data_IF_655842291570
#
_entry.id   IF_655842291570
#
_cell.length_a   1.000
_cell.length_b   1.000
_cell.length_c   1.000
_cell.angle_alpha   90.00
_cell.angle_beta   90.00
_cell.angle_gamma   90.00
#
_symmetry.space_group_name_H-M   'P 1'
#
loop_
_entity.id
_entity.type
_entity.pdbx_description
1 polymer ?
#
# COMPACT_ATOMS: atom_id res chain seq x y z
N UNK A 1 -12.35 -63.83 19.33
CA UNK A 1 -11.69 -63.35 20.64
C UNK A 1 -11.14 -62.24 20.63
N UNK A 2 -10.79 -60.72 20.72
CA UNK A 2 -12.33 -60.45 21.66
C UNK A 2 -12.20 -59.01 21.11
N UNK A 3 -13.78 -58.70 22.03
CA UNK A 3 -14.45 -56.77 21.34
C UNK A 3 -13.82 -56.14 22.79
N UNK A 4 -13.46 -54.79 22.44
CA UNK A 4 -14.71 -53.74 23.82
C UNK A 4 -14.38 -52.21 22.77
N UNK A 5 -15.31 -51.61 22.49
CA UNK A 5 -16.36 -50.51 23.19
C UNK A 5 -16.23 -49.52 24.12
N UNK A 6 -16.03 -48.61 23.90
CA UNK A 6 -17.02 -47.60 23.49
C UNK A 6 -17.55 -46.97 25.27
N UNK A 7 -17.82 -45.77 25.16
CA UNK A 7 -18.54 -44.93 25.48
C UNK A 7 -18.86 -44.74 27.25
N UNK A 8 -18.62 -43.60 27.77
CA UNK A 8 -19.44 -42.37 28.43
C UNK A 8 -19.59 -43.23 30.26
N UNK A 9 -20.05 -41.80 30.44
CA UNK A 9 -21.39 -41.12 31.52
C UNK A 9 -20.27 -40.97 33.14
N UNK A 10 -20.26 -39.77 34.10
CA UNK A 10 -20.99 -38.90 33.77
C UNK A 10 -21.52 -38.62 35.67
N UNK A 11 -21.79 -37.17 35.82
CA UNK A 11 -22.46 -36.56 37.07
C UNK A 11 -21.71 -36.42 38.70
N UNK A 12 -21.60 -35.77 39.22
CA UNK A 12 -22.82 -34.61 39.15
C UNK A 12 -22.48 -33.31 39.93
N UNK A 13 -22.12 -32.48 40.25
CA UNK A 13 -22.95 -30.81 40.59
C UNK A 13 -22.92 -30.65 42.44
N UNK A 14 -22.97 -29.42 43.06
CA UNK A 14 -22.67 -28.12 42.50
C UNK A 14 -22.56 -27.32 43.41
N UNK A 15 -22.49 -25.54 43.54
CA UNK A 15 -23.01 -25.06 43.83
C UNK A 15 -22.30 -23.61 43.77
N UNK A 16 -22.16 -21.89 43.81
CA UNK A 16 -23.21 -21.36 43.17
C UNK A 16 -23.41 -19.86 42.63
N UNK A 17 -24.50 -19.36 42.31
CA UNK A 17 -24.69 -18.59 40.81
C UNK A 17 -24.09 -17.01 41.49
N UNK A 18 -23.22 -16.13 40.79
CA UNK A 18 -24.18 -14.88 40.72
C UNK A 18 -24.16 -14.85 38.97
N UNK A 19 -25.50 -14.55 38.75
CA UNK A 19 -25.77 -13.82 37.43
C UNK A 19 -25.44 -12.81 36.76
N UNK A 20 -24.40 -12.42 35.82
CA UNK A 20 -24.22 -11.53 34.94
C UNK A 20 -24.51 -11.71 33.67
N UNK A 21 -25.70 -10.75 32.28
CA UNK A 21 -25.82 -11.32 31.35
C UNK A 21 -24.67 -10.95 30.56
N UNK A 22 -23.81 -12.33 30.33
CA UNK A 22 -22.88 -11.85 28.88
C UNK A 22 -24.18 -11.40 27.79
N UNK A 23 -24.31 -10.13 27.48
CA UNK A 23 -25.10 -9.68 26.53
C UNK A 23 -24.37 -10.85 25.36
N UNK A 24 -25.35 -11.11 24.32
CA UNK A 24 -25.30 -11.87 23.19
C UNK A 24 -24.77 -10.90 22.43
N UNK A 25 -23.55 -11.35 21.78
CA UNK A 25 -23.37 -10.35 20.13
C UNK A 25 -24.14 -10.59 19.64
N UNK A 26 -24.66 -9.19 19.08
CA UNK A 26 -25.70 -9.30 18.11
C UNK A 26 -25.44 -10.08 16.65
N UNK A 27 -26.86 -10.81 16.64
CA UNK A 27 -26.64 -11.93 15.92
C UNK A 27 -26.77 -11.43 14.52
N UNK A 28 -25.91 -12.12 13.23
CA UNK A 28 -26.04 -11.99 11.91
C UNK A 28 -27.27 -11.55 11.11
N UNK A 29 -26.49 -11.02 9.73
CA UNK A 29 -27.04 -10.45 8.93
C UNK A 29 -26.22 -11.25 7.83
N UNK A 30 -26.15 -11.81 6.45
CA UNK A 30 -25.97 -12.89 6.03
C UNK A 30 -24.60 -13.01 5.39
N UNK A 31 -23.96 -14.17 6.56
CA UNK A 31 -23.15 -14.82 5.90
C UNK A 31 -22.82 -15.28 4.28
N UNK A 32 -22.36 -14.33 3.90
CA UNK A 32 -21.98 -14.22 2.44
C UNK A 32 -20.41 -14.70 2.16
N UNK A 33 -20.35 -15.93 1.49
CA UNK A 33 -18.71 -15.90 1.15
C UNK A 33 -17.98 -15.17 0.51
N UNK A 34 -17.31 -15.37 0.16
CA UNK A 34 -15.94 -14.66 -1.16
C UNK A 34 -16.53 -15.44 -2.29
N UNK A 35 -17.06 -16.91 -2.00
CA UNK A 35 -17.64 -17.76 -3.36
C UNK A 35 -18.48 -17.51 -3.57
N UNK A 36 -19.73 -16.43 -2.94
CA UNK A 36 -21.12 -16.32 -3.31
C UNK A 36 -21.16 -14.85 -3.71
N UNK A 37 -20.69 -14.54 -4.35
CA UNK A 37 -20.87 -12.75 -4.52
C UNK A 37 -21.85 -12.64 -5.55
N UNK A 38 -23.27 -12.44 -5.66
CA UNK A 38 -24.03 -12.41 -6.79
C UNK A 38 -25.16 -11.15 -5.80
N UNK A 39 -24.96 -10.31 -6.69
CA UNK A 39 -26.08 -9.20 -6.43
C UNK A 39 -25.87 -8.57 -4.69
N UNK A 40 -25.23 -7.35 -4.38
CA UNK A 40 -25.62 -7.32 -2.94
C UNK A 40 -25.82 -6.02 -3.20
N UNK A 41 -27.08 -5.48 -2.76
CA UNK A 41 -26.99 -3.85 -2.27
C UNK A 41 -26.36 -2.90 -1.63
N UNK A 42 -26.31 -1.90 -2.25
CA UNK A 42 -24.66 -1.13 -0.98
C UNK A 42 -25.71 0.04 -0.87
N UNK A 43 -25.37 0.54 0.75
CA UNK A 43 -26.16 1.90 1.53
C UNK A 43 -24.83 2.38 1.97
N UNK A 44 -24.49 3.74 1.60
CA UNK A 44 -23.33 4.60 1.92
C UNK A 44 -23.65 5.51 3.65
N UNK A 45 -22.53 5.22 4.83
CA UNK A 45 -23.20 4.96 5.74
C UNK A 45 -22.49 5.99 6.33
N UNK A 46 -21.86 7.30 6.28
CA UNK A 46 -20.96 8.38 6.58
C UNK A 46 -21.67 9.63 6.81
N UNK A 47 -21.82 10.20 7.93
CA UNK A 47 -22.47 11.87 7.92
C UNK A 47 -21.25 12.52 8.68
N UNK A 48 -21.25 13.86 8.83
CA UNK A 48 -20.44 14.91 9.36
C UNK A 48 -20.79 15.06 10.88
N UNK A 49 -20.08 14.62 11.88
CA UNK A 49 -20.21 14.51 13.23
C UNK A 49 -19.36 16.03 13.80
N UNK A 50 -20.17 16.10 14.90
CA UNK A 50 -19.77 17.02 16.18
C UNK A 50 -17.76 17.15 16.80
N UNK A 51 -17.07 18.99 16.23
CA UNK A 51 -15.77 18.32 16.41
C UNK A 51 -15.35 17.32 17.41
N UNK A 52 -14.89 16.71 17.51
CA UNK A 52 -14.19 16.06 18.61
C UNK A 52 -12.41 15.47 18.56
N UNK A 53 -11.51 15.94 19.51
CA UNK A 53 -9.98 15.78 19.32
C UNK A 53 -9.29 14.18 19.16
N UNK A 54 -9.35 14.05 18.51
CA UNK A 54 -8.64 12.52 18.71
C UNK A 54 -7.17 12.41 18.15
N UNK A 55 -6.58 11.66 20.04
CA UNK A 55 -5.09 12.21 19.73
C UNK A 55 -4.13 10.56 19.23
N UNK A 56 -4.46 10.66 18.50
CA UNK A 56 -4.07 9.38 18.10
C UNK A 56 -2.48 9.20 17.09
N UNK A 57 -1.57 10.36 17.30
CA UNK A 57 -0.13 11.04 16.70
C UNK A 57 0.68 9.53 16.24
N UNK A 58 1.13 8.38 17.37
CA UNK A 58 1.90 7.17 16.71
C UNK A 58 1.20 6.43 15.65
N UNK A 59 0.56 6.40 15.59
CA UNK A 59 -0.33 5.54 14.57
C UNK A 59 -0.84 5.85 13.28
N UNK A 60 -1.14 7.35 13.28
CA UNK A 60 -1.13 7.93 12.10
C UNK A 60 -0.05 8.29 11.07
N UNK A 61 -0.03 8.65 9.78
CA UNK A 61 0.54 8.80 9.35
C UNK A 61 0.82 8.12 7.96
N UNK A 62 2.25 8.51 7.19
CA UNK A 62 2.14 7.50 5.46
C UNK A 62 2.87 5.93 5.85
N UNK A 63 2.03 5.37 5.61
CA UNK A 63 2.00 3.50 5.63
C UNK A 63 2.90 3.11 4.32
N UNK A 64 3.18 2.37 4.27
CA UNK A 64 3.64 1.15 3.15
C UNK A 64 2.86 -0.65 3.73
N UNK A 65 1.91 -0.43 2.75
CA UNK A 65 0.86 -1.98 2.79
C UNK A 65 1.47 -2.79 1.87
N UNK A 66 2.42 -3.98 2.90
CA UNK A 66 2.75 -4.91 1.69
C UNK A 66 1.91 -6.09 1.80
N UNK A 67 1.31 -6.28 0.61
CA UNK A 67 0.39 -7.65 0.52
C UNK A 67 0.74 -8.66 -0.17
N UNK A 68 0.96 -9.98 0.08
CA UNK A 68 1.41 -11.74 -0.41
C UNK A 68 0.37 -12.11 -1.08
N UNK A 69 0.51 -12.04 -2.53
CA UNK A 69 -0.18 -12.36 -3.65
C UNK A 69 0.05 -13.67 -3.67
N UNK A 70 -0.80 -15.00 -3.31
CA UNK A 70 -0.22 -16.17 -3.47
C UNK A 70 -0.65 -16.76 -4.40
N UNK A 71 -1.02 -16.30 -5.31
CA UNK A 71 -1.43 -16.77 -6.87
C UNK A 71 -0.47 -16.53 -7.96
N UNK A 72 0.12 -15.23 -7.20
CA UNK A 72 1.23 -14.62 -8.09
C UNK A 72 2.50 -15.13 -7.43
N UNK A 73 2.76 -15.75 -5.82
CA UNK A 73 4.02 -15.40 -5.26
C UNK A 73 4.93 -14.45 -5.28
N UNK A 74 4.07 -13.39 -4.94
CA UNK A 74 5.09 -12.05 -5.29
C UNK A 74 4.41 -10.93 -4.00
N UNK A 75 5.36 -9.61 -3.42
CA UNK A 75 5.04 -8.92 -2.79
C UNK A 75 4.36 -7.76 -3.26
N UNK A 76 3.37 -7.60 -3.32
CA UNK A 76 2.68 -5.88 -3.91
C UNK A 76 3.15 -4.87 -2.82
N UNK A 77 3.30 -4.17 -2.73
CA UNK A 77 3.29 -3.00 -2.08
C UNK A 77 2.62 -1.44 -2.65
N UNK A 78 2.19 -1.23 -1.90
CA UNK A 78 1.12 0.64 -1.95
C UNK A 78 1.87 0.89 -1.01
N UNK A 79 1.46 3.27 -0.92
CA UNK A 79 1.58 4.18 -0.06
C UNK A 79 -0.20 4.35 0.62
N UNK A 80 -0.11 4.50 1.61
CA UNK A 80 -1.19 4.34 2.44
C UNK A 80 -0.90 5.83 3.26
N UNK A 81 -2.41 6.28 3.23
CA UNK A 81 -2.10 7.11 4.09
C UNK A 81 -3.44 7.83 5.57
N UNK A 82 -3.00 7.50 6.25
CA UNK A 82 -4.04 7.46 7.62
C UNK A 82 -3.98 9.25 8.16
N UNK A 83 -5.14 9.72 8.46
CA UNK A 83 -5.42 10.78 9.09
C UNK A 83 -6.96 10.73 10.10
N UNK A 84 -6.45 12.06 10.70
CA UNK A 84 -7.09 11.86 11.85
C UNK A 84 -9.01 12.01 11.38
N UNK A 85 -10.01 11.52 11.73
CA UNK A 85 -11.32 12.18 11.17
C UNK A 85 -11.89 12.00 12.75
N UNK A 86 -13.64 12.37 11.96
CA UNK A 86 -14.41 12.57 12.75
C UNK A 86 -16.03 12.84 11.98
N UNK A 87 -16.34 11.20 11.59
CA UNK A 87 -17.31 10.96 10.84
C UNK A 87 -18.01 10.40 11.53
N UNK A 88 -19.34 10.49 11.49
CA UNK A 88 -20.33 9.29 12.06
C UNK A 88 -20.71 8.07 11.20
N UNK A 89 -21.31 7.06 11.00
CA UNK A 89 -21.58 6.22 10.59
C UNK A 89 -23.01 6.40 10.71
N UNK A 90 -23.96 5.38 10.27
CA UNK A 90 -25.43 5.23 10.14
C UNK A 90 -26.19 4.90 11.63
N UNK A 91 -25.40 4.42 12.84
CA UNK A 91 -25.38 4.09 13.51
C UNK A 91 -25.30 4.78 14.84
N UNK A 92 -24.43 5.94 14.62
CA UNK A 92 -24.00 7.23 15.59
C UNK A 92 -22.74 6.98 15.88
N UNK A 93 -21.72 5.28 15.55
CA UNK A 93 -20.49 5.61 16.17
C UNK A 93 -19.44 6.48 15.16
N UNK A 94 -18.87 6.71 16.46
CA UNK A 94 -17.64 7.89 15.47
C UNK A 94 -16.97 7.15 14.89
N UNK A 95 -15.98 7.26 14.01
CA UNK A 95 -15.25 7.07 12.91
C UNK A 95 -14.37 8.01 13.30
N UNK A 96 -12.90 7.88 13.70
CA UNK A 96 -12.01 9.02 14.14
C UNK A 96 -10.55 8.95 13.22
N UNK A 97 -10.39 8.21 12.29
CA UNK A 97 -9.71 7.56 11.42
C UNK A 97 -10.17 7.66 10.00
N UNK A 98 -9.60 8.53 9.06
CA UNK A 98 -9.88 8.23 7.16
C UNK A 98 -8.64 7.60 7.10
N UNK A 99 -8.47 6.93 5.85
CA UNK A 99 -7.62 5.81 5.51
C UNK A 99 -8.00 5.86 4.30
N UNK A 100 -6.76 6.68 3.42
CA UNK A 100 -6.66 6.84 2.30
C UNK A 100 -5.79 5.52 1.49
N UNK A 101 -6.02 4.84 0.90
CA UNK A 101 -5.30 3.37 0.07
C UNK A 101 -4.91 3.97 -1.06
N UNK A 102 -3.83 3.21 -1.37
CA UNK A 102 -2.94 3.29 -2.72
C UNK A 102 -3.15 4.78 -3.21
N UNK A 103 -2.32 5.17 -2.47
CA UNK A 103 -2.18 6.63 -2.84
C UNK A 103 -3.24 7.29 -3.15
N UNK A 104 -4.31 7.03 -2.45
CA UNK A 104 -5.97 7.80 -3.06
C UNK A 104 -6.33 7.39 -4.31
N UNK A 105 -5.78 6.60 -4.98
CA UNK A 105 -6.14 6.55 -6.22
C UNK A 105 -7.90 5.99 -6.68
N UNK A 106 -7.89 5.09 -5.58
CA UNK A 106 -9.64 4.47 -5.40
C UNK A 106 -10.30 5.56 -4.07
N UNK A 107 -9.47 6.70 -3.89
CA UNK A 107 -10.14 7.37 -2.91
C UNK A 107 -9.76 7.00 -1.26
N UNK A 108 -10.99 6.68 0.03
CA UNK A 108 -10.25 6.66 1.39
C UNK A 108 -11.62 6.05 1.71
N UNK A 109 -11.31 5.09 2.83
CA UNK A 109 -12.61 4.79 4.04
C UNK A 109 -12.35 5.27 5.21
N UNK A 110 -13.36 5.18 6.38
CA UNK A 110 -13.03 5.84 7.65
C UNK A 110 -12.85 4.51 8.40
N UNK A 111 -12.38 4.59 9.58
CA UNK A 111 -12.48 3.54 10.56
C UNK A 111 -12.55 4.48 11.99
N UNK A 112 -12.22 3.27 12.98
CA UNK A 112 -12.09 3.71 14.62
C UNK A 112 -10.56 3.19 14.76
N UNK A 113 -9.81 3.76 15.56
CA UNK A 113 -8.96 3.29 16.64
C UNK A 113 -9.24 3.18 17.77
N UNK A 114 -8.89 2.50 18.65
CA UNK A 114 -9.49 2.41 19.75
C UNK A 114 -8.29 1.97 20.15
N UNK A 115 -6.98 3.32 21.38
CA UNK A 115 -6.00 3.46 22.19
C UNK A 115 -6.28 2.66 23.36
N UNK A 116 -7.65 2.05 23.70
CA UNK A 116 -7.48 1.29 24.61
C UNK A 116 -6.76 -0.13 24.61
N UNK A 117 -7.54 -0.22 23.31
CA UNK A 117 -6.81 -2.00 22.80
C UNK A 117 -5.94 -1.60 21.45
N UNK A 118 -5.15 -0.84 20.91
CA UNK A 118 -4.44 -0.29 19.91
C UNK A 118 -5.20 -1.07 18.58
N UNK A 119 -6.35 -1.08 18.72
CA UNK A 119 -7.29 -1.83 17.74
C UNK A 119 -7.67 -0.36 16.38
N UNK A 120 -7.28 -0.84 15.22
CA UNK A 120 -7.88 0.05 14.02
C UNK A 120 -8.93 -0.77 13.35
N UNK A 121 -10.15 -0.24 13.49
CA UNK A 121 -11.30 -0.98 12.69
C UNK A 121 -11.71 -0.07 11.78
N UNK A 122 -12.41 -0.47 10.28
CA UNK A 122 -12.87 -0.15 9.49
C UNK A 122 -14.11 -0.83 8.99
N UNK A 123 -15.03 -0.53 8.91
CA UNK A 123 -16.78 -1.11 9.16
C UNK A 123 -17.05 -1.30 7.55
N UNK A 124 -17.44 -2.65 7.71
CA UNK A 124 -17.43 -3.65 6.27
C UNK A 124 -18.50 -2.68 5.60
N UNK A 125 -18.56 -2.65 4.25
CA UNK A 125 -19.24 -2.21 2.73
C UNK A 125 -19.27 -0.49 3.41
N UNK A 126 -18.35 0.16 3.56
CA UNK A 126 -17.85 1.38 3.07
C UNK A 126 -17.74 1.45 1.99
N UNK A 127 -18.30 2.49 1.11
CA UNK A 127 -18.15 2.98 -0.07
C UNK A 127 -16.44 3.75 0.11
N UNK A 128 -15.40 3.85 -0.61
CA UNK A 128 -14.23 4.27 -0.81
C UNK A 128 -14.88 5.88 -1.76
N UNK A 129 -14.25 6.51 -1.20
CA UNK A 129 -14.10 8.12 -1.77
C UNK A 129 -15.53 9.01 -1.36
N UNK A 130 -16.18 8.53 -0.27
CA UNK A 130 -17.95 9.30 0.14
C UNK A 130 -18.58 8.71 -1.25
N UNK A 131 -18.73 7.29 -1.75
CA UNK A 131 -19.35 6.87 -2.54
C UNK A 131 -19.19 7.74 -4.18
N UNK A 132 -18.43 8.50 -4.28
CA UNK A 132 -18.00 9.09 -5.78
C UNK A 132 -17.42 7.84 -6.93
N UNK A 133 -18.47 7.46 -7.82
CA UNK A 133 -18.09 6.60 -8.80
C UNK A 133 -16.31 6.38 -9.49
N UNK A 134 -16.05 5.57 -9.51
CA UNK A 134 -14.67 5.82 -10.74
C UNK A 134 -14.86 5.72 -11.78
N UNK A 135 -13.66 5.72 -12.91
CA UNK A 135 -13.51 5.31 -14.29
C UNK A 135 -13.86 4.07 -13.97
N UNK A 136 -13.89 3.17 -15.05
CA UNK A 136 -13.75 1.60 -15.48
C UNK A 136 -14.15 1.39 -16.51
N UNK A 137 -13.53 2.73 -17.61
CA UNK A 137 -13.59 2.62 -19.12
C UNK A 137 -14.60 2.50 -19.89
N UNK A 138 -15.57 2.37 -19.61
CA UNK A 138 -16.86 1.62 -20.96
C UNK A 138 -18.45 2.17 -19.90
N UNK A 139 -17.93 2.60 -18.38
CA UNK A 139 -19.25 2.72 -16.87
C UNK A 139 -18.22 3.39 -16.18
N UNK A 140 -19.12 3.91 -15.60
CA UNK A 140 -18.76 4.76 -13.89
C UNK A 140 -18.84 3.41 -12.71
N UNK A 141 -18.78 3.63 -11.89
CA UNK A 141 -19.27 2.41 -10.35
C UNK A 141 -18.59 3.22 -9.19
N UNK A 142 -19.70 3.44 -8.32
CA UNK A 142 -18.96 3.40 -6.95
C UNK A 142 -18.15 2.23 -6.70
N UNK A 143 -17.06 2.14 -5.56
CA UNK A 143 -15.95 0.93 -5.10
C UNK A 143 -16.70 0.95 -3.65
N UNK A 144 -16.75 -0.36 -3.33
CA UNK A 144 -17.30 -0.68 -1.63
C UNK A 144 -15.92 -1.76 -1.07
N UNK A 145 -15.92 -1.24 0.52
CA UNK A 145 -14.63 -1.90 0.96
C UNK A 145 -15.54 -2.74 1.69
N UNK A 146 -14.71 -3.97 1.92
CA UNK A 146 -15.14 -4.87 2.89
C UNK A 146 -13.59 -5.76 3.34
N UNK A 147 -13.54 -6.12 4.87
CA UNK A 147 -12.98 -6.74 5.89
C UNK A 147 -13.20 -8.32 5.08
N UNK A 148 -12.22 -9.16 4.89
CA UNK A 148 -11.90 -10.65 4.61
C UNK A 148 -11.73 -11.36 6.01
N UNK A 149 -12.25 -12.65 6.78
CA UNK A 149 -12.05 -13.16 7.35
C UNK A 149 -11.22 -14.19 6.86
N UNK A 150 -10.66 -14.97 7.90
CA UNK A 150 -9.57 -16.15 7.53
C UNK A 150 -10.74 -17.02 6.79
N UNK A 151 -12.07 -17.48 7.55
CA UNK A 151 -12.91 -18.07 6.76
C UNK A 151 -13.74 -17.62 5.58
N UNK A 152 -13.13 -16.96 5.06
CA UNK A 152 -13.48 -16.76 3.67
C UNK A 152 -14.84 -15.49 3.39
N UNK A 153 -15.55 -14.99 4.74
CA UNK A 153 -16.34 -14.24 5.07
C UNK A 153 -16.40 -12.82 4.83
N UNK A 154 -17.22 -12.05 4.35
CA UNK A 154 -17.09 -10.45 4.40
C UNK A 154 -17.23 -10.45 6.27
N UNK A 155 -16.39 -9.27 6.54
CA UNK A 155 -16.04 -8.67 7.98
C UNK A 155 -15.94 -7.20 7.61
N UNK A 156 -16.42 -6.69 8.95
CA UNK A 156 -15.06 -5.46 9.12
C UNK A 156 -13.67 -5.93 9.11
N UNK A 157 -12.62 -5.03 8.73
CA UNK A 157 -11.22 -4.96 8.83
C UNK A 157 -10.90 -4.78 9.87
N UNK A 158 -10.05 -5.35 10.77
CA UNK A 158 -9.85 -5.26 11.93
C UNK A 158 -8.37 -5.73 11.93
N UNK A 159 -7.17 -4.69 12.70
CA UNK A 159 -5.62 -4.74 12.37
C UNK A 159 -5.33 -4.48 14.06
N UNK A 160 -4.55 -4.96 14.63
CA UNK A 160 -3.86 -4.09 16.04
C UNK A 160 -2.42 -3.47 15.46
N UNK A 161 -1.94 -2.48 16.27
CA UNK A 161 -1.38 -1.52 15.57
C UNK A 161 -0.31 -1.38 17.00
N UNK A 162 0.98 -2.00 16.37
CA UNK A 162 1.98 -2.56 17.49
C UNK A 162 3.06 -0.95 17.64
N UNK A 163 2.95 -0.42 18.78
CA UNK A 163 3.64 1.19 19.05
C UNK A 163 5.40 0.89 18.80
N UNK A 164 5.88 -0.31 18.90
CA UNK A 164 7.23 -0.65 19.41
C UNK A 164 7.67 -0.80 17.91
N UNK A 165 7.22 -1.66 17.06
CA UNK A 165 7.38 -2.47 15.78
C UNK A 165 7.06 -0.90 14.60
N UNK A 166 5.83 -0.24 14.84
CA UNK A 166 4.90 0.60 13.99
C UNK A 166 3.90 -0.26 13.31
N UNK A 167 3.90 -1.31 13.37
CA UNK A 167 3.30 -2.39 12.63
C UNK A 167 1.71 -2.12 12.60
N UNK A 168 1.08 -2.54 11.82
CA UNK A 168 -0.65 -2.46 11.79
C UNK A 168 -0.97 -4.17 11.04
N UNK A 169 -1.55 -5.16 11.44
CA UNK A 169 -1.22 -6.25 11.29
C UNK A 169 -2.82 -6.73 11.82
N UNK A 170 -3.23 -7.13 10.67
CA UNK A 170 -4.69 -7.56 10.65
C UNK A 170 -4.52 -8.85 11.94
N UNK A 171 -6.04 -8.97 12.77
CA UNK A 171 -5.87 -10.02 13.91
C UNK A 171 -6.43 -11.56 13.11
N UNK A 172 -5.78 -12.29 14.24
CA UNK A 172 -5.82 -13.87 13.63
C UNK A 172 -7.48 -14.56 13.05
N UNK A 173 -8.46 -13.21 12.97
CA UNK A 173 -9.99 -13.37 12.60
C UNK A 173 -10.26 -12.47 11.10
N UNK A 174 -8.78 -12.13 11.06
CA UNK A 174 -9.27 -11.54 9.06
C UNK A 174 -8.39 -11.50 8.58
N UNK A 175 -8.20 -11.90 7.48
CA UNK A 175 -7.35 -12.57 6.40
C UNK A 175 -6.45 -11.06 5.96
N UNK A 176 -7.86 -10.27 5.41
CA UNK A 176 -7.45 -9.05 4.95
C UNK A 176 -8.51 -8.21 4.31
N UNK A 177 -8.41 -7.56 3.18
CA UNK A 177 -9.50 -6.96 2.71
C UNK A 177 -9.55 -6.43 0.97
N UNK A 178 -10.99 -6.19 0.64
CA UNK A 178 -10.98 -6.58 -0.94
C UNK A 178 -12.04 -5.09 -1.17
N UNK A 179 -12.07 -4.33 -2.18
CA UNK A 179 -12.55 -3.81 -2.94
C UNK A 179 -13.43 -3.96 -4.34
N UNK A 180 -14.84 -4.06 -4.59
CA UNK A 180 -15.77 -4.40 -5.51
C UNK A 180 -15.98 -3.36 -5.95
N UNK A 181 -16.62 -3.53 -7.19
CA UNK A 181 -17.07 -2.42 -7.85
C UNK A 181 -18.18 -2.63 -7.67
N UNK A 182 -19.46 -1.60 -7.14
CA UNK A 182 -20.60 -2.00 -6.75
C UNK A 182 -22.12 -2.13 -7.34
N UNK A 183 -21.77 -1.45 -8.86
CA UNK A 183 -23.31 -1.93 -9.87
C UNK A 183 -22.71 -1.77 -11.17
N UNK A 184 -23.77 -2.07 -11.98
CA UNK A 184 -22.81 -2.22 -13.53
C UNK A 184 -22.84 -3.45 -13.92
N UNK A 185 -21.92 -3.00 -15.34
CA UNK A 185 -21.77 -5.08 -15.65
C UNK A 185 -20.91 -4.80 -15.17
N UNK A 186 -19.81 -4.09 -14.12
CA UNK A 186 -18.84 -4.87 -13.51
C UNK A 186 -19.38 -5.52 -12.19
N UNK A 187 -20.32 -5.55 -11.92
CA UNK A 187 -20.96 -5.66 -10.49
C UNK A 187 -20.00 -7.08 -9.83
N UNK A 188 -19.35 -6.96 -8.67
CA UNK A 188 -18.76 -7.79 -7.88
C UNK A 188 -17.40 -8.01 -8.50
N UNK A 189 -17.15 -7.61 -9.32
CA UNK A 189 -15.50 -7.66 -9.98
C UNK A 189 -14.49 -6.72 -9.01
N UNK A 190 -13.40 -6.97 -8.76
CA UNK A 190 -12.46 -6.68 -7.89
C UNK A 190 -11.95 -5.70 -8.23
N UNK A 191 -11.29 -4.39 -7.63
CA UNK A 191 -10.61 -3.28 -7.99
C UNK A 191 -9.46 -3.49 -7.31
N UNK A 192 -9.73 -4.31 -5.91
CA UNK A 192 -8.30 -4.40 -5.23
C UNK A 192 -8.76 -5.74 -4.55
N UNK A 193 -7.86 -6.17 -4.35
CA UNK A 193 -7.20 -7.08 -3.10
C UNK A 193 -5.93 -7.26 -2.56
N UNK A 194 -5.66 -7.50 -0.71
CA UNK A 194 -5.14 -7.41 -0.38
C UNK A 194 -5.25 -8.57 0.60
N UNK A 195 -4.49 -9.55 0.84
CA UNK A 195 -4.25 -10.31 1.53
C UNK A 195 -3.13 -10.67 2.29
N UNK A 196 -3.22 -11.27 3.92
CA UNK A 196 -2.62 -11.06 4.81
C UNK A 196 -1.57 -9.83 5.23
N UNK A 197 -2.52 -8.38 4.97
CA UNK A 197 -1.63 -7.12 4.51
C UNK A 197 -0.78 -7.03 6.01
N UNK A 198 0.72 -6.62 5.73
CA UNK A 198 1.60 -6.21 6.92
C UNK A 198 1.61 -4.19 6.63
N UNK A 199 1.27 -3.46 7.18
CA UNK A 199 1.22 -2.30 7.08
C UNK A 199 2.10 -1.61 7.80
N UNK A 200 2.90 -1.26 7.37
CA UNK A 200 4.56 -0.33 8.14
C UNK A 200 4.32 0.85 7.68
N UNK A 201 4.41 1.65 9.10
CA UNK A 201 5.43 3.29 9.30
C UNK A 201 6.40 2.98 8.11
N UNK A 202 6.40 3.86 7.00
CA UNK A 202 6.89 4.25 6.60
C UNK A 202 8.29 5.36 7.22
N UNK A 203 9.55 4.04 7.03
CA UNK A 203 10.82 4.71 8.13
C UNK A 203 11.40 5.23 7.12
N UNK A 204 11.70 4.93 5.97
CA UNK A 204 12.79 5.38 4.92
C UNK A 204 12.83 6.33 4.00
N UNK A 205 12.93 7.04 3.30
CA UNK A 205 12.87 7.63 1.61
C UNK A 205 13.91 6.90 0.82
N UNK A 206 13.53 6.41 -0.31
CA UNK A 206 13.83 6.18 -1.35
C UNK A 206 14.28 7.17 -2.15
N UNK A 207 15.55 7.45 -2.49
CA UNK A 207 16.00 8.48 -3.78
C UNK A 207 16.90 7.80 -4.59
N UNK A 208 17.03 8.59 -6.06
CA UNK A 208 17.87 7.86 -7.06
C UNK A 208 17.08 8.53 -8.11
N UNK A 209 17.33 8.02 -9.17
CA UNK A 209 16.71 8.22 -10.58
C UNK A 209 16.17 7.03 -11.28
N UNK A 210 15.61 7.49 -12.29
CA UNK A 210 14.83 6.38 -13.03
C UNK A 210 14.49 7.11 -14.79
N UNK A 211 14.38 6.02 -15.28
CA UNK A 211 14.17 6.36 -17.04
C UNK A 211 12.66 6.53 -17.22
N UNK A 212 12.60 7.84 -17.35
CA UNK A 212 10.97 7.98 -18.27
C UNK A 212 10.79 7.73 -19.35
N UNK A 213 9.99 8.29 -20.05
CA UNK A 213 9.92 8.28 -22.14
C UNK A 213 11.00 8.37 -22.49
N UNK A 214 11.76 9.57 -22.52
CA UNK A 214 12.79 9.85 -23.25
C UNK A 214 13.86 11.07 -22.25
N UNK A 215 13.61 10.68 -21.04
CA UNK A 215 14.60 10.95 -19.93
C UNK A 215 14.94 10.78 -18.83
N UNK A 216 16.13 10.94 -18.28
CA UNK A 216 15.84 10.55 -16.35
C UNK A 216 15.24 11.52 -15.59
N UNK A 217 14.40 10.82 -14.72
CA UNK A 217 13.51 11.35 -13.78
C UNK A 217 14.09 11.19 -12.19
N UNK A 218 14.01 12.39 -11.20
CA UNK A 218 14.76 12.00 -9.80
C UNK A 218 13.16 11.09 -9.38
N UNK A 219 14.18 10.43 -8.51
CA UNK A 219 12.78 9.37 -7.34
C UNK A 219 12.99 10.01 -6.44
N UNK A 220 12.30 9.86 -5.36
CA UNK A 220 11.45 10.34 -4.20
C UNK A 220 10.56 9.61 -3.45
N UNK A 221 10.07 8.71 -3.06
CA UNK A 221 9.33 7.83 -2.58
C UNK A 221 9.79 7.58 -1.20
N UNK A 222 8.63 7.51 -0.26
CA UNK A 222 8.61 7.01 1.44
C UNK A 222 8.73 5.04 1.15
N UNK A 223 9.39 4.37 2.06
CA UNK A 223 9.50 3.28 2.02
C UNK A 223 9.61 2.67 3.37
N UNK A 224 9.08 1.09 3.78
CA UNK A 224 9.63 0.54 4.75
C UNK A 224 10.80 -0.47 4.68
N UNK A 225 12.40 -0.37 5.75
CA UNK A 225 12.90 -0.82 5.45
C UNK A 225 12.68 -1.67 6.82
N UNK A 226 12.08 -2.98 6.80
CA UNK A 226 12.33 -4.06 7.76
C UNK A 226 13.41 -4.81 8.27
N UNK A 227 14.29 -4.63 9.51
CA UNK A 227 15.82 -4.71 10.11
C UNK A 227 15.59 -6.13 10.44
N UNK A 228 14.57 -7.24 10.92
CA UNK A 228 14.37 -8.03 11.83
C UNK A 228 15.01 -9.19 10.95
N UNK A 229 15.72 -9.19 10.41
CA UNK A 229 16.72 -10.56 9.80
C UNK A 229 18.09 -9.57 9.43
N UNK A 230 18.12 -8.44 9.71
CA UNK A 230 19.94 -7.42 9.64
C UNK A 230 20.88 -8.56 10.07
N UNK A 231 20.36 -9.13 11.24
CA UNK A 231 21.74 -9.75 11.70
C UNK A 231 21.68 -11.23 11.10
N UNK A 232 21.07 -11.88 10.79
CA UNK A 232 21.09 -12.62 9.94
C UNK A 232 21.73 -12.62 7.87
N UNK A 233 21.82 -11.14 8.25
CA UNK A 233 22.44 -10.58 6.98
C UNK A 233 21.56 -10.40 5.74
N UNK A 234 20.20 -9.89 5.67
CA UNK A 234 19.18 -9.39 5.07
C UNK A 234 18.72 -8.37 5.89
N UNK A 235 18.27 -7.26 4.77
CA UNK A 235 17.27 -6.17 5.26
C UNK A 235 16.34 -6.20 3.66
N UNK A 236 15.07 -6.28 3.77
CA UNK A 236 13.72 -6.00 3.43
C UNK A 236 13.25 -4.50 3.24
N UNK A 237 13.25 -4.06 2.12
CA UNK A 237 12.93 -2.58 1.38
C UNK A 237 11.51 -3.12 0.85
N UNK A 238 10.40 -2.57 1.41
CA UNK A 238 9.18 -2.94 0.82
C UNK A 238 8.67 -1.18 0.52
N UNK A 239 7.38 -1.44 -0.64
CA UNK A 239 7.73 -0.04 -1.93
C UNK A 239 8.42 0.12 -2.78
N UNK A 240 9.98 -0.74 -3.26
CA UNK A 240 10.20 -0.09 -4.54
C UNK A 240 9.96 0.02 -5.62
N UNK A 241 10.17 1.27 -6.07
CA UNK A 241 8.88 1.97 -7.14
C UNK A 241 9.22 0.74 -8.20
N UNK A 242 7.66 0.53 -8.88
CA UNK A 242 7.74 -0.66 -9.94
C UNK A 242 7.25 0.24 -11.22
N UNK A 243 6.16 1.41 -11.25
CA UNK A 243 5.76 1.96 -12.04
C UNK A 243 5.10 3.34 -11.54
N UNK A 244 4.87 4.61 -12.66
CA UNK A 244 4.28 5.39 -12.59
C UNK A 244 2.61 5.58 -11.87
N UNK A 245 2.19 4.47 -11.10
CA UNK A 245 0.94 4.64 -10.82
C UNK A 245 1.19 3.87 -9.31
N UNK A 246 2.17 3.53 -8.80
CA UNK A 246 2.43 4.18 -7.25
C UNK A 246 2.29 2.44 -6.61
N UNK A 247 2.79 1.43 -7.54
CA UNK A 247 3.32 0.20 -6.96
C UNK A 247 4.15 -0.12 -7.09
N UNK A 248 4.65 -0.42 -5.99
CA UNK A 248 5.95 -0.97 -5.69
C UNK A 248 5.96 -2.38 -5.41
N UNK A 249 6.89 -2.94 -5.22
CA UNK A 249 7.21 -3.90 -4.67
C UNK A 249 8.69 -3.83 -3.39
N UNK A 250 8.35 -5.59 -2.44
CA UNK A 250 9.68 -6.17 -1.66
C UNK A 250 11.43 -6.42 -2.89
N UNK A 251 12.10 -5.50 -2.09
CA UNK A 251 13.58 -5.98 -2.69
C UNK A 251 14.01 -6.73 -1.47
N UNK A 252 15.04 -7.42 -1.43
CA UNK A 252 15.95 -7.91 -0.55
C UNK A 252 17.09 -7.68 -0.70
N UNK A 253 17.56 -7.48 0.05
CA UNK A 253 19.07 -6.86 -0.01
C UNK A 253 20.48 -7.78 1.18
N UNK A 254 21.13 -8.61 0.64
CA UNK A 254 22.16 -8.80 1.37
C UNK A 254 22.93 -8.05 2.11
N UNK A 255 23.51 -8.26 2.89
CA UNK A 255 24.14 -7.18 4.05
C UNK A 255 25.19 -8.41 4.87
N UNK A 256 26.84 -7.93 4.88
CA UNK A 256 27.52 -7.94 5.57
C UNK A 256 28.40 -7.00 5.93
N UNK A 257 28.68 -6.98 7.23
CA UNK A 257 29.08 -5.60 7.82
C UNK A 257 28.43 -4.15 6.97
N UNK A 258 29.35 -3.89 6.70
CA UNK A 258 28.74 -2.52 5.99
C UNK A 258 28.69 -2.60 4.27
N UNK A 259 29.18 -3.79 3.47
CA UNK A 259 28.84 -3.79 2.79
C UNK A 259 27.25 -4.67 2.06
N UNK A 260 26.78 -3.90 1.39
CA UNK A 260 25.38 -4.51 0.30
C UNK A 260 25.09 -4.83 -0.75
N UNK A 261 24.61 -6.27 -1.13
CA UNK A 261 24.39 -6.67 -2.40
C UNK A 261 22.60 -7.36 -2.67
N UNK A 262 22.70 -7.27 -4.24
CA UNK A 262 21.18 -7.65 -4.10
C UNK A 262 21.26 -9.03 -5.18
N UNK A 263 20.57 -10.08 -5.23
CA UNK A 263 20.79 -11.58 -5.57
C UNK A 263 19.84 -10.49 -6.99
N UNK A 264 19.89 -10.91 -8.31
CA UNK A 264 19.22 -11.08 -9.16
C UNK A 264 18.28 -12.12 -9.19
N UNK A 265 17.41 -11.96 -10.10
CA UNK A 265 16.09 -13.30 -10.18
C UNK A 265 14.88 -12.47 -9.35
N UNK A 266 15.25 -11.54 -8.35
CA UNK A 266 14.07 -11.24 -7.38
C UNK A 266 12.80 -11.00 -8.00
N UNK A 267 11.18 -11.73 -8.21
CA UNK A 267 10.20 -10.90 -8.86
C UNK A 267 10.27 -10.06 -8.11
N UNK A 268 9.83 -8.97 -9.54
CA UNK A 268 9.24 -7.70 -8.94
C UNK A 268 7.91 -6.89 -9.63
N UNK A 269 7.27 -8.13 -10.66
CA UNK A 269 5.96 -7.56 -11.22
C UNK A 269 5.84 -8.63 -12.18
N UNK A 270 4.25 -9.32 -11.65
CA UNK A 270 3.52 -10.29 -12.94
C UNK A 270 3.21 -9.36 -14.09
N UNK A 271 3.14 -10.71 -14.94
CA UNK A 271 2.75 -10.62 -16.15
C UNK A 271 1.26 -10.66 -16.23
N UNK A 272 0.66 -9.93 -16.85
CA UNK A 272 -0.93 -10.14 -16.53
C UNK A 272 -1.55 -11.04 -17.48
N UNK A 273 -0.88 -10.53 -18.38
CA UNK A 273 -1.46 -11.97 -19.76
C UNK A 273 -0.75 -13.04 -19.68
N UNK A 274 -1.73 -13.84 -19.44
CA UNK A 274 -1.33 -15.30 -19.40
C UNK A 274 -0.69 -16.22 -20.25
N UNK A 275 -1.42 -15.63 -21.45
CA UNK A 275 -0.89 -16.09 -22.91
C UNK A 275 0.47 -15.64 -22.98
N UNK A 276 0.89 -14.86 -22.77
CA UNK A 276 2.37 -14.44 -22.85
C UNK A 276 3.48 -15.10 -21.82
N UNK A 277 3.34 -15.58 -20.45
CA UNK A 277 3.43 -16.28 -19.96
C UNK A 277 4.82 -17.49 -20.56
N UNK A 278 4.05 -18.32 -21.54
CA UNK A 278 5.34 -19.61 -22.05
C UNK A 278 6.19 -19.08 -22.63
N UNK A 279 6.35 -17.33 -23.36
CA UNK A 279 7.22 -17.00 -23.80
C UNK A 279 8.02 -15.59 -22.47
N UNK A 280 7.63 -15.27 -22.14
CA UNK A 280 8.53 -14.37 -21.23
C UNK A 280 8.58 -15.08 -19.79
N UNK A 281 8.60 -16.03 -19.12
CA UNK A 281 7.86 -16.40 -17.59
C UNK A 281 6.66 -15.45 -17.41
N UNK A 282 5.83 -16.00 -15.42
CA UNK A 282 5.80 -15.07 -15.37
C UNK A 282 5.79 -14.04 -14.88
N UNK A 283 6.93 -13.39 -14.23
CA UNK A 283 7.53 -12.16 -13.98
C UNK A 283 8.36 -11.70 -14.24
N UNK A 284 8.28 -10.19 -14.31
CA UNK A 284 9.86 -9.29 -14.35
C UNK A 284 10.57 -9.61 -13.10
N UNK A 285 11.63 -10.04 -13.46
CA UNK A 285 12.73 -9.99 -12.37
C UNK A 285 14.01 -8.97 -11.92
N UNK A 286 14.15 -9.11 -11.29
CA UNK A 286 15.45 -7.80 -11.22
C UNK A 286 16.65 -8.66 -11.75
N UNK A 287 17.31 -7.54 -12.77
CA UNK A 287 18.21 -8.00 -13.42
C UNK A 287 19.52 -6.44 -12.75
N UNK A 288 20.84 -7.03 -12.88
CA UNK A 288 21.75 -6.13 -13.12
C UNK A 288 22.23 -5.65 -14.58
N UNK A 289 22.53 -4.86 -14.74
CA UNK A 289 22.83 -4.32 -16.18
C UNK A 289 24.27 -4.40 -16.95
N UNK A 290 24.36 -4.34 -18.40
CA UNK A 290 25.77 -4.21 -19.30
C UNK A 290 25.64 -2.74 -19.56
N UNK A 291 26.89 -2.28 -19.50
CA UNK A 291 27.31 -0.84 -19.70
C UNK A 291 27.96 -0.68 -21.02
N UNK A 292 27.62 -0.33 -22.20
CA UNK A 292 28.57 -0.28 -23.45
C UNK A 292 29.12 1.36 -23.41
N UNK A 293 29.98 1.56 -22.63
CA UNK A 293 30.64 3.01 -23.12
C UNK A 293 30.54 3.80 -24.49
N UNK A 294 31.25 2.73 -24.95
CA UNK A 294 31.18 2.95 -26.85
C UNK A 294 30.40 3.72 -27.36
N UNK A 295 29.40 2.83 -27.39
CA UNK A 295 28.14 3.14 -27.57
C UNK A 295 27.22 3.83 -26.97
N UNK A 296 27.54 4.26 -25.58
CA UNK A 296 26.83 4.92 -24.66
C UNK A 296 25.55 4.36 -24.00
N UNK A 297 25.30 3.03 -24.39
CA UNK A 297 24.02 2.25 -23.89
C UNK A 297 24.30 1.31 -22.94
N UNK A 298 22.88 1.43 -22.50
CA UNK A 298 22.97 0.20 -21.25
C UNK A 298 22.04 -1.23 -21.35
N UNK A 299 22.12 -1.90 -21.40
CA UNK A 299 21.00 -3.56 -21.05
C UNK A 299 20.66 -3.89 -20.00
N UNK A 300 20.07 -4.56 -19.50
CA UNK A 300 19.84 -5.46 -19.00
C UNK A 300 21.15 -6.65 -19.05
N UNK A 301 21.55 -7.42 -17.69
CA UNK A 301 22.65 -8.45 -18.23
C UNK A 301 21.65 -9.63 -17.37
N UNK A 302 22.03 -10.33 -18.15
CA UNK A 302 20.94 -11.98 -17.65
C UNK A 302 21.84 -13.04 -17.24
N UNK A 303 23.22 -12.79 -17.23
CA UNK A 303 24.16 -13.92 -16.71
C UNK A 303 24.48 -13.03 -15.38
N UNK A 304 24.57 -11.94 -15.19
CA UNK A 304 25.17 -10.83 -13.50
C UNK A 304 23.68 -11.87 -12.60
N UNK A 305 24.65 -13.00 -11.80
CA UNK A 305 24.34 -13.41 -10.52
C UNK A 305 23.64 -12.48 -9.28
N UNK A 306 24.29 -11.43 -8.95
CA UNK A 306 24.64 -10.53 -7.84
C UNK A 306 24.54 -9.07 -8.37
N UNK A 307 23.86 -8.22 -7.71
CA UNK A 307 24.32 -6.75 -8.04
C UNK A 307 25.08 -6.10 -6.99
N UNK A 308 26.23 -5.93 -6.79
CA UNK A 308 27.88 -5.60 -6.05
C UNK A 308 27.51 -4.30 -5.91
N UNK A 309 28.64 -3.85 -4.45
CA UNK A 309 29.27 -2.63 -4.24
C UNK A 309 27.76 -1.51 -3.64
N UNK A 310 27.09 -2.21 -3.19
CA UNK A 310 25.76 -1.37 -2.22
C UNK A 310 26.71 -1.10 -1.23
N UNK A 311 26.04 -0.29 0.10
CA UNK A 311 26.68 -0.17 1.01
C UNK A 311 25.48 -0.16 2.36
N UNK A 312 25.74 -0.73 3.55
CA UNK A 312 24.96 -0.31 4.46
C UNK A 312 25.62 0.16 5.52
N UNK A 313 25.54 1.33 6.27
CA UNK A 313 25.50 1.97 7.14
C UNK A 313 24.33 2.43 8.14
N UNK A 314 24.43 2.28 9.29
CA UNK A 314 23.96 2.89 10.25
C UNK A 314 22.24 2.53 9.84
N UNK A 315 21.73 1.53 8.95
CA UNK A 315 20.27 1.14 8.63
C UNK A 315 20.27 1.74 7.19
N UNK A 316 21.37 2.70 7.09
CA UNK A 316 21.03 3.02 5.00
C UNK A 316 21.65 2.18 4.15
N UNK A 317 20.50 1.85 3.17
CA UNK A 317 20.77 1.56 2.53
C UNK A 317 21.14 1.67 0.84
N UNK A 318 22.74 1.38 0.62
CA UNK A 318 22.65 2.46 -0.81
C UNK A 318 23.09 1.68 -2.10
N UNK A 319 22.92 2.10 -3.29
CA UNK A 319 23.86 1.22 -4.51
C UNK A 319 24.00 2.55 -5.45
N UNK A 320 25.44 3.32 -4.64
CA UNK A 320 25.71 4.73 -5.38
C UNK A 320 26.35 4.09 -6.60
N UNK A 321 25.92 4.91 -8.09
CA UNK A 321 26.41 4.74 -8.97
C UNK A 321 26.35 3.35 -9.89
N UNK A 322 25.31 2.43 -9.24
CA UNK A 322 24.83 1.81 -9.88
C UNK A 322 23.58 1.25 -10.48
N UNK A 323 23.54 1.05 -11.54
CA UNK A 323 22.42 0.67 -12.51
C UNK A 323 21.68 -0.94 -12.20
N UNK A 324 20.39 -0.93 -12.12
CA UNK A 324 19.28 -2.14 -12.14
C UNK A 324 18.05 -1.82 -12.64
N UNK A 325 17.52 -2.85 -13.15
CA UNK A 325 16.01 -2.48 -13.46
C UNK A 325 15.31 -4.12 -13.25
N UNK A 326 14.28 -4.31 -13.60
CA UNK A 326 12.92 -5.38 -13.82
C UNK A 326 13.12 -5.74 -15.28
N UNK A 327 13.68 -6.99 -15.62
CA UNK A 327 13.35 -7.43 -17.06
C UNK A 327 12.76 -9.52 -17.16
N UNK A 328 12.34 -9.00 -18.10
CA UNK A 328 11.43 -10.48 -18.25
C UNK A 328 12.44 -12.00 -18.68
N UNK A 329 12.10 -12.93 -19.13
CA UNK A 329 12.39 -13.61 -20.15
C UNK A 329 12.65 -13.11 -21.64
N UNK A 330 13.41 -13.34 -22.37
CA UNK A 330 13.46 -13.38 -23.65
C UNK A 330 13.01 -14.03 -24.92
N UNK A 331 11.68 -13.67 -25.94
CA UNK A 331 11.49 -14.23 -26.94
C UNK A 331 11.34 -13.59 -28.08
N UNK A 332 12.36 -13.83 -29.09
CA UNK A 332 12.45 -13.44 -30.72
C UNK A 332 13.19 -11.85 -30.55
N UNK A 333 13.74 -11.52 -29.40
CA UNK A 333 14.82 -10.18 -29.30
C UNK A 333 13.80 -9.25 -28.05
N UNK A 334 12.57 -9.59 -27.70
CA UNK A 334 11.37 -9.26 -26.64
C UNK A 334 11.11 -9.74 -25.88
N UNK A 335 10.76 -8.52 -24.50
CA UNK A 335 10.81 -8.53 -22.99
C UNK A 335 9.66 -7.70 -22.73
N UNK A 336 9.04 -7.80 -21.58
CA UNK A 336 8.85 -7.06 -20.89
C UNK A 336 10.00 -6.18 -19.89
N UNK A 337 9.67 -4.81 -19.34
CA UNK A 337 10.43 -4.18 -18.41
C UNK A 337 10.25 -2.92 -17.85
N UNK A 338 10.35 -2.78 -16.05
CA UNK A 338 10.26 -1.42 -15.60
C UNK A 338 11.30 -0.64 -16.13
N UNK A 339 11.08 0.59 -15.71
CA UNK A 339 12.75 1.44 -15.70
C UNK A 339 13.69 1.42 -15.41
N UNK A 340 15.08 1.81 -15.92
CA UNK A 340 16.11 1.27 -15.61
C UNK A 340 16.12 2.48 -13.91
N UNK A 341 16.37 1.64 -12.97
CA UNK A 341 16.79 3.10 -12.13
C UNK A 341 18.45 3.06 -11.85
N UNK A 342 18.40 4.05 -11.22
CA UNK A 342 20.38 4.41 -11.00
C UNK A 342 20.04 5.37 -9.42
N UNK A 343 21.34 4.97 -8.88
CA UNK A 343 22.01 5.76 -8.26
C UNK A 343 21.23 5.64 -6.93
N UNK A 344 19.96 4.13 -6.44
CA UNK A 344 19.43 4.71 -5.48
C UNK A 344 19.86 4.17 -3.98
N UNK A 345 19.61 5.32 -3.01
CA UNK A 345 19.56 5.24 -1.36
C UNK A 345 18.38 5.23 -1.07
N UNK A 346 18.59 4.50 0.39
CA UNK A 346 17.18 4.25 1.20
C UNK A 346 17.70 4.70 2.36
N UNK A 347 17.29 6.34 2.43
CA UNK A 347 17.92 7.12 3.74
C UNK A 347 16.47 6.34 5.52
N UNK A 348 16.99 6.18 6.29
CA UNK A 348 16.28 6.01 7.17
C UNK A 348 16.28 7.25 8.15
N UNK A 349 14.62 7.82 8.61
CA UNK A 349 14.56 8.40 8.95
C UNK A 349 14.61 8.50 10.59
N UNK A 350 15.17 9.93 11.09
CA UNK A 350 15.17 9.45 12.34
C UNK A 350 14.05 9.98 13.43
N UNK A 351 12.28 9.94 12.81
CA UNK A 351 11.65 9.50 13.02
C UNK A 351 10.26 9.47 12.33
N UNK A 352 9.67 8.44 12.39
CA UNK A 352 8.16 8.11 11.21
C UNK A 352 7.53 9.67 10.90
N UNK A 353 7.07 9.20 9.28
CA UNK A 353 6.57 10.32 9.00
C UNK A 353 5.04 10.37 9.18
N UNK A 354 5.40 11.65 9.92
CA UNK A 354 3.78 12.51 9.66
C UNK A 354 3.68 13.24 8.67
N UNK A 355 3.11 12.41 8.18
CA UNK A 355 2.86 13.31 6.30
C UNK A 355 4.11 13.59 5.48
N UNK A 356 4.22 12.24 4.49
CA UNK A 356 4.98 13.09 3.18
C UNK A 356 3.87 13.21 2.18
N UNK A 357 2.84 14.42 1.99
CA UNK A 357 2.04 14.60 0.70
C UNK A 357 3.25 13.72 -0.12
N UNK A 358 2.60 12.49 -1.20
CA UNK A 358 3.10 12.36 -2.18
C UNK A 358 2.86 14.01 -2.98
N UNK A 359 4.25 14.21 -3.10
CA UNK A 359 4.63 15.67 -4.32
C UNK A 359 3.66 15.08 -5.53
N UNK A 360 1.94 15.57 -5.94
CA UNK A 360 1.37 16.28 -6.53
C UNK A 360 1.32 17.62 -6.04
N UNK A 361 2.03 18.45 -7.02
CA UNK A 361 2.44 19.74 -7.05
C UNK A 361 3.17 20.63 -6.16
N UNK A 362 4.33 20.93 -6.36
CA UNK A 362 4.89 22.15 -6.21
C UNK A 362 4.09 23.04 -5.30
N UNK A 363 4.45 23.54 -4.27
CA UNK A 363 4.13 24.81 -3.32
C UNK A 363 3.41 25.52 -4.42
N UNK A 364 2.32 26.13 -4.18
CA UNK A 364 2.30 27.48 -5.00
C UNK A 364 3.13 29.01 -4.78
N UNK A 365 3.77 28.48 -5.53
CA UNK A 365 4.71 29.67 -5.71
C UNK A 365 4.05 31.32 -5.98
N UNK A 366 3.86 32.23 -4.57
CA UNK A 366 3.32 33.28 -4.52
C UNK A 366 3.78 34.30 -5.11
N UNK A 367 4.50 34.28 -5.76
CA UNK A 367 5.69 35.42 -7.00
C UNK A 367 4.18 35.65 -7.65
N UNK A 368 4.31 37.03 -7.91
CA UNK A 368 3.56 37.42 -8.72
C UNK A 368 4.14 38.06 -10.13
N UNK A 369 3.76 37.26 -11.37
CA UNK A 369 4.28 38.15 -12.36
C UNK A 369 3.74 39.02 -13.46
N UNK A 370 3.80 39.80 -13.98
CA UNK A 370 3.40 40.98 -15.33
C UNK A 370 3.51 40.02 -16.62
N UNK A 371 2.98 40.24 -17.55
CA UNK A 371 3.19 39.53 -18.53
C UNK A 371 4.38 39.73 -19.21
N UNK A 372 4.82 40.23 -19.26
CA UNK A 372 6.39 40.57 -19.55
C UNK A 372 7.33 39.26 -18.97
N UNK A 373 7.07 38.73 -17.90
CA UNK A 373 7.64 37.57 -17.15
C UNK A 373 8.66 38.34 -16.09
N UNK A 374 8.36 39.35 -15.71
CA UNK A 374 9.26 39.84 -14.45
C UNK A 374 8.29 40.03 -13.23
N UNK A 375 8.71 39.86 -12.18
CA UNK A 375 8.31 39.88 -10.75
C UNK A 375 7.79 41.19 -10.66
N UNK A 376 6.76 40.78 -10.01
CA UNK A 376 5.81 42.07 -9.29
C UNK A 376 5.10 42.32 -7.94
N UNK A 377 4.74 43.24 -6.88
CA UNK A 377 4.25 43.09 -5.70
C UNK A 377 2.86 43.06 -5.96
N UNK A 378 2.36 42.94 -4.90
CA UNK A 378 0.89 42.74 -4.76
C UNK A 378 0.12 43.53 -5.11
N UNK A 379 0.68 45.06 -4.48
CA UNK A 379 -0.17 46.43 -5.31
C UNK A 379 -0.24 46.27 -7.15
N UNK A 380 0.51 45.60 -7.63
CA UNK A 380 0.53 45.88 -9.42
C UNK A 380 -0.82 45.79 -9.29
N UNK A 381 -1.36 47.10 -10.20
CA UNK A 381 -2.23 46.48 -11.09
C UNK A 381 -2.57 46.21 -12.53
N UNK A 382 -3.58 45.29 -12.77
CA UNK A 382 -3.50 45.03 -14.25
C UNK A 382 -2.98 43.57 -14.42
N UNK A 383 -3.31 42.41 -15.25
CA UNK A 383 -3.07 41.14 -15.55
C UNK A 383 -1.83 40.72 -15.21
N UNK A 384 -1.95 39.86 -14.23
CA UNK A 384 -0.79 38.95 -13.88
C UNK A 384 -0.90 37.77 -13.84
N UNK A 385 0.06 36.96 -13.49
CA UNK A 385 0.37 35.96 -13.86
C UNK A 385 0.71 35.45 -12.15
N UNK A 386 0.18 34.72 -11.11
CA UNK A 386 0.71 33.54 -9.61
C UNK A 386 -0.12 32.49 -9.86
N UNK A 387 0.86 31.64 -9.47
CA UNK A 387 0.68 30.18 -9.31
C UNK A 387 0.29 29.27 -10.89
N UNK A 388 0.91 30.09 -11.82
CA UNK A 388 0.24 29.45 -13.57
C UNK A 388 -0.88 30.17 -14.12
N UNK A 389 -1.83 30.72 -13.18
CA UNK A 389 -2.91 31.48 -13.30
C UNK A 389 -2.66 32.45 -13.89
N UNK A 390 -3.49 33.00 -14.89
CA UNK A 390 -3.49 34.44 -15.23
C UNK A 390 -4.85 34.83 -14.55
N UNK A 391 -4.60 36.10 -13.84
CA UNK A 391 -5.85 37.34 -12.92
C UNK A 391 -5.53 38.53 -13.38
N UNK A 392 -6.65 39.02 -13.16
CA UNK A 392 -6.63 40.46 -12.86
C UNK A 392 -6.37 41.03 -11.48
N UNK A 393 -5.31 41.85 -11.17
CA UNK A 393 -5.27 42.52 -10.01
C UNK A 393 -6.25 43.70 -10.36
N UNK A 394 -7.23 44.18 -9.06
CA UNK A 394 -7.62 45.54 -8.94
C UNK A 394 -7.26 46.34 -8.23
#
# INVERSE_FOLDING_TARGET
>A
MKKFLLASCAFAACIGASAQQLQKAPVANPALRLSQLNAVMFEGTAKKAPAQKIDTKSFIGLLVNNSWDEEKEINFSTTDTLYSANVQDDAGNTLNVKWSIYGNQLGHVYGKFDEATNTFTVPMRQYFGDGQPIDLGEEQSPIVFFGVSTNDYFCDFVAKYDPSTGLLTPNDTVRGYIAIVAEGTYQNAWVMRNFAPTIGHANAIQTGSYTGKSEWLDLEQPVWIDYSAADDGVVDIYNHFLSATGAGCKLSVDVDGQDASMATGQPMLYISDESAHADFGKYIKLRGVAIDEAAGTISPDFDMATIEGGTYINGEVAFSNIYYRGFSEIKGGQGYATPFFFNCTFTPLATGIAGVTVKADKAADNRIFNLAGQQVSKDYKGVVIQNGVKKLQK
#
